data_IF_079922074047
#
_entry.id   IF_079922074047
#
_cell.length_a   1.000
_cell.length_b   1.000
_cell.length_c   1.000
_cell.angle_alpha   90.00
_cell.angle_beta   90.00
_cell.angle_gamma   90.00
#
_symmetry.space_group_name_H-M   'P 1'
#
loop_
_entity.id
_entity.type
_entity.pdbx_description
1 polymer ?
#
# COMPACT_ATOMS: atom_id res chain seq x y z
N UNK A 1 -78.60 0.68 -64.62
CA UNK A 1 -78.78 -0.45 -64.52
C UNK A 1 -77.85 -0.76 -63.96
N UNK A 2 -77.81 -1.67 -62.87
CA UNK A 2 -77.43 -2.25 -61.72
C UNK A 2 -76.73 -2.35 -60.86
N UNK A 3 -77.30 -2.67 -59.46
CA UNK A 3 -77.45 -2.78 -58.07
C UNK A 3 -76.52 -3.32 -57.21
N UNK A 4 -75.54 -2.98 -56.36
CA UNK A 4 -73.91 -3.14 -56.15
C UNK A 4 -74.73 -3.64 -54.85
N UNK A 5 -74.97 -4.55 -54.08
CA UNK A 5 -75.72 -5.17 -52.98
C UNK A 5 -73.85 -5.01 -51.61
N UNK A 6 -74.65 -4.39 -50.61
CA UNK A 6 -73.37 -3.98 -49.92
C UNK A 6 -73.44 -5.31 -48.76
N UNK A 7 -72.45 -5.92 -48.83
CA UNK A 7 -72.31 -6.63 -47.38
C UNK A 7 -71.18 -6.98 -46.42
N UNK A 8 -71.89 -6.69 -45.26
CA UNK A 8 -71.22 -6.27 -44.18
C UNK A 8 -70.93 -7.15 -43.78
N UNK A 9 -70.29 -7.29 -42.65
CA UNK A 9 -69.67 -8.41 -42.17
C UNK A 9 -68.27 -7.90 -41.48
N UNK A 10 -68.29 -7.52 -39.69
CA UNK A 10 -67.48 -8.09 -38.85
C UNK A 10 -66.15 -7.38 -39.00
N UNK A 11 -65.99 -6.67 -37.74
CA UNK A 11 -65.21 -6.33 -36.69
C UNK A 11 -64.27 -7.31 -36.04
N UNK A 12 -63.39 -7.72 -36.71
CA UNK A 12 -62.10 -8.19 -35.65
C UNK A 12 -61.12 -7.19 -35.24
N UNK A 13 -61.85 -7.26 -33.65
CA UNK A 13 -60.58 -6.50 -32.76
C UNK A 13 -59.51 -7.06 -32.76
N UNK A 14 -58.46 -6.92 -33.26
CA UNK A 14 -56.97 -7.79 -32.55
C UNK A 14 -56.52 -6.83 -31.89
N UNK A 15 -56.73 -7.34 -30.56
CA UNK A 15 -55.77 -6.69 -29.46
C UNK A 15 -54.70 -7.18 -29.61
N UNK A 16 -53.54 -6.75 -30.48
CA UNK A 16 -51.98 -6.98 -30.16
C UNK A 16 -51.84 -5.92 -28.90
N UNK A 17 -51.25 -7.53 -28.29
CA UNK A 17 -50.68 -7.20 -26.90
C UNK A 17 -49.10 -6.81 -26.82
N UNK A 18 -48.90 -5.69 -26.72
CA UNK A 18 -48.00 -5.11 -27.21
C UNK A 18 -46.91 -5.51 -26.00
N UNK A 19 -46.04 -6.28 -25.73
CA UNK A 19 -45.22 -6.83 -24.59
C UNK A 19 -44.36 -5.96 -24.55
N UNK A 20 -44.57 -4.54 -23.72
CA UNK A 20 -42.73 -3.90 -23.53
C UNK A 20 -42.36 -5.58 -22.72
N UNK A 21 -40.96 -5.49 -23.56
CA UNK A 21 -39.71 -6.00 -23.10
C UNK A 21 -39.07 -4.64 -22.61
N UNK A 22 -39.39 -4.24 -21.18
CA UNK A 22 -38.87 -3.46 -20.58
C UNK A 22 -37.21 -4.37 -20.38
N UNK A 23 -36.15 -4.02 -21.14
CA UNK A 23 -34.98 -4.41 -20.63
C UNK A 23 -34.70 -3.81 -20.00
N UNK A 24 -34.26 -4.72 -18.82
CA UNK A 24 -33.58 -4.48 -17.65
C UNK A 24 -32.70 -3.97 -17.64
N UNK A 25 -31.86 -2.59 -18.43
CA UNK A 25 -30.44 -2.56 -18.53
C UNK A 25 -29.98 -2.48 -17.07
N UNK A 26 -30.23 -3.90 -15.75
CA UNK A 26 -28.95 -3.98 -15.07
C UNK A 26 -27.66 -3.77 -15.40
N UNK A 27 -26.73 -2.86 -15.02
CA UNK A 27 -25.22 -2.58 -14.68
C UNK A 27 -24.90 -4.08 -14.39
N UNK A 28 -24.32 -5.19 -14.67
CA UNK A 28 -24.30 -6.23 -14.56
C UNK A 28 -22.59 -5.48 -13.92
N UNK A 29 -22.86 -5.68 -12.56
CA UNK A 29 -21.41 -5.67 -11.75
C UNK A 29 -20.09 -6.35 -12.04
N UNK A 30 -19.20 -5.85 -12.34
CA UNK A 30 -18.07 -6.36 -13.13
C UNK A 30 -17.67 -7.59 -12.33
N UNK A 31 -17.60 -8.66 -12.82
CA UNK A 31 -17.61 -9.91 -12.15
C UNK A 31 -16.30 -9.88 -11.68
N UNK A 32 -15.61 -10.01 -10.24
CA UNK A 32 -14.30 -10.13 -9.95
C UNK A 32 -13.96 -11.46 -10.35
N UNK A 33 -12.90 -11.41 -11.68
CA UNK A 33 -12.07 -12.51 -12.11
C UNK A 33 -10.36 -12.58 -11.70
N UNK A 34 -10.07 -11.58 -10.33
CA UNK A 34 -8.72 -11.61 -10.02
C UNK A 34 -8.27 -12.58 -9.72
N UNK A 35 -8.64 -13.39 -8.61
CA UNK A 35 -8.20 -14.74 -8.73
C UNK A 35 -8.40 -15.94 -9.85
N UNK A 36 -8.93 -15.70 -10.26
CA UNK A 36 -9.01 -17.13 -11.63
C UNK A 36 -7.95 -16.58 -12.73
N UNK A 37 -7.87 -15.11 -12.80
CA UNK A 37 -6.83 -14.98 -13.67
C UNK A 37 -5.42 -15.26 -13.21
N UNK A 38 -5.52 -15.08 -11.84
CA UNK A 38 -3.73 -15.24 -11.33
C UNK A 38 -3.68 -16.65 -11.22
N UNK A 39 -4.45 -17.39 -11.29
CA UNK A 39 -4.63 -19.12 -11.22
C UNK A 39 -4.61 -19.66 -12.54
N UNK A 40 -5.18 -19.32 -13.55
CA UNK A 40 -4.90 -19.24 -15.11
C UNK A 40 -3.75 -19.10 -16.02
N UNK A 41 -3.19 -18.02 -15.20
CA UNK A 41 -1.84 -17.70 -15.70
C UNK A 41 -0.73 -17.98 -15.26
N UNK A 42 -0.44 -18.45 -14.00
CA UNK A 42 0.11 -19.16 -12.89
C UNK A 42 0.95 -18.30 -12.15
N UNK A 43 0.63 -16.99 -12.62
CA UNK A 43 1.71 -15.85 -12.53
C UNK A 43 1.13 -15.03 -11.40
N UNK A 44 1.69 -14.35 -10.42
CA UNK A 44 1.61 -13.23 -9.25
C UNK A 44 2.60 -12.24 -9.15
N UNK A 45 1.81 -10.64 -10.27
CA UNK A 45 2.31 -9.97 -10.41
C UNK A 45 2.41 -8.68 -9.14
N UNK A 46 3.06 -8.41 -9.00
CA UNK A 46 3.33 -7.37 -7.52
C UNK A 46 4.19 -6.10 -7.81
N UNK A 47 3.44 -5.00 -7.73
CA UNK A 47 4.27 -3.90 -7.86
C UNK A 47 5.21 -3.60 -6.54
N UNK A 48 5.94 -2.92 -6.34
CA UNK A 48 7.01 -3.00 -5.34
C UNK A 48 7.99 -1.62 -5.53
N UNK A 49 8.93 -1.28 -4.83
CA UNK A 49 10.41 -0.82 -4.99
C UNK A 49 11.40 -0.94 -4.73
N UNK A 50 12.43 -0.36 -5.23
CA UNK A 50 13.91 -1.11 -5.37
C UNK A 50 14.67 -0.23 -4.11
N UNK A 51 14.12 0.37 -3.02
CA UNK A 51 14.80 1.36 -2.42
C UNK A 51 14.19 1.63 -1.19
N UNK A 52 13.26 0.74 -1.12
CA UNK A 52 13.11 0.76 0.64
C UNK A 52 13.32 -0.04 1.65
N UNK A 53 14.53 0.02 2.10
CA UNK A 53 14.81 -0.82 2.79
C UNK A 53 14.45 -0.82 4.31
N UNK A 54 14.09 -1.73 5.12
CA UNK A 54 14.18 -3.49 4.61
C UNK A 54 12.99 -4.05 4.20
N UNK A 55 12.79 -3.09 3.67
CA UNK A 55 10.84 -3.67 2.88
C UNK A 55 11.06 -4.06 1.62
N UNK A 56 11.82 -3.57 0.50
CA UNK A 56 12.16 -3.49 -0.72
C UNK A 56 12.92 -2.96 -1.05
N UNK A 57 14.31 -4.17 -1.50
CA UNK A 57 15.58 -3.60 -1.97
C UNK A 57 16.56 -4.56 -2.72
N UNK A 58 17.27 -4.39 -3.47
CA UNK A 58 18.70 -4.81 -3.79
C UNK A 58 19.94 -5.09 -2.65
N UNK A 59 20.15 -6.43 -2.68
CA UNK A 59 20.97 -6.50 -1.71
C UNK A 59 22.52 -6.61 -2.37
N UNK A 60 23.77 -6.76 -2.33
CA UNK A 60 24.81 -6.92 -2.66
C UNK A 60 25.12 -7.45 -3.55
N UNK A 61 24.21 -8.92 -3.97
CA UNK A 61 24.01 -9.63 -5.00
C UNK A 61 23.07 -9.28 -5.87
N UNK A 62 23.10 -8.06 -6.21
CA UNK A 62 21.68 -7.50 -7.29
C UNK A 62 20.35 -7.97 -7.12
N UNK A 63 20.04 -8.94 -5.71
CA UNK A 63 18.65 -9.42 -5.77
C UNK A 63 18.06 -8.34 -4.68
N UNK A 64 16.70 -8.68 -5.84
CA UNK A 64 15.35 -8.14 -4.83
C UNK A 64 15.38 -8.82 -3.51
N UNK A 65 15.39 -8.58 -2.31
CA UNK A 65 15.04 -8.88 -1.13
C UNK A 65 14.60 -7.78 -0.10
N UNK A 66 13.85 -8.22 0.84
CA UNK A 66 13.67 -7.52 2.21
C UNK A 66 11.89 -8.67 2.31
N UNK A 67 11.60 -7.95 3.64
CA UNK A 67 10.52 -8.58 4.48
C UNK A 67 8.96 -8.67 3.25
N UNK A 68 9.16 -7.81 2.85
CA UNK A 68 6.95 -7.43 2.00
C UNK A 68 7.77 -8.50 0.74
N UNK A 69 9.23 -8.50 0.36
CA UNK A 69 9.53 -9.27 -0.81
C UNK A 69 9.02 -11.11 -0.01
N UNK A 70 9.92 -11.15 0.56
CA UNK A 70 9.71 -12.51 1.08
C UNK A 70 8.61 -12.80 1.53
N UNK A 71 7.66 -12.02 2.03
CA UNK A 71 6.42 -11.98 2.58
C UNK A 71 5.15 -12.76 0.74
N UNK A 72 5.19 -11.38 -0.22
CA UNK A 72 4.99 -12.11 -1.55
C UNK A 72 5.24 -12.98 -1.89
N UNK A 73 6.68 -13.54 -1.45
CA UNK A 73 7.14 -14.80 -2.55
C UNK A 73 6.12 -16.06 -1.68
N UNK A 74 6.49 -16.06 -0.60
CA UNK A 74 5.84 -17.11 0.49
C UNK A 74 4.41 -17.16 0.21
N UNK A 75 3.70 -16.30 -0.04
CA UNK A 75 2.30 -16.01 -0.34
C UNK A 75 2.14 -16.92 -1.77
N UNK A 76 3.08 -16.55 -2.87
CA UNK A 76 3.19 -17.02 -4.13
C UNK A 76 3.21 -18.16 -4.16
N UNK A 77 4.25 -18.60 -3.13
CA UNK A 77 4.38 -20.21 -3.13
C UNK A 77 3.22 -21.40 -2.27
N UNK A 78 2.69 -20.79 -1.23
CA UNK A 78 1.44 -21.12 -1.05
C UNK A 78 -0.04 -21.33 -2.03
N UNK A 79 -0.28 -20.43 -3.15
CA UNK A 79 -0.60 -20.20 -3.68
C UNK A 79 -0.69 -21.62 -4.80
N UNK A 80 0.41 -21.86 -5.00
CA UNK A 80 1.33 -22.51 -6.30
C UNK A 80 1.42 -21.75 -7.71
N UNK A 81 1.41 -20.57 -7.45
CA UNK A 81 1.97 -20.12 -8.64
C UNK A 81 3.51 -19.54 -8.56
N UNK A 82 3.91 -18.79 -9.50
CA UNK A 82 4.85 -18.01 -9.81
C UNK A 82 4.96 -16.47 -9.32
N UNK A 83 5.57 -16.15 -8.88
CA UNK A 83 5.82 -14.29 -8.64
C UNK A 83 6.58 -13.51 -9.54
N UNK A 84 5.95 -12.25 -10.33
CA UNK A 84 6.95 -11.18 -10.70
C UNK A 84 6.95 -9.95 -10.08
N UNK A 85 8.11 -9.66 -10.25
CA UNK A 85 7.90 -7.78 -9.04
C UNK A 85 8.49 -6.82 -10.43
N UNK A 86 7.61 -5.95 -10.38
CA UNK A 86 7.63 -4.52 -11.12
C UNK A 86 7.83 -3.35 -10.14
N UNK A 87 8.81 -2.87 -10.31
CA UNK A 87 9.58 -1.72 -9.76
C UNK A 87 9.19 -0.42 -10.09
N UNK A 88 8.32 0.16 -9.16
CA UNK A 88 7.85 1.73 -9.69
C UNK A 88 8.43 2.28 -8.24
N UNK A 89 8.01 3.91 -8.29
CA UNK A 89 7.39 4.75 -7.32
C UNK A 89 6.51 4.68 -6.54
N UNK A 90 6.34 5.28 -5.29
CA UNK A 90 4.81 4.95 -4.64
C UNK A 90 3.67 5.35 -5.68
N UNK A 91 3.58 6.43 -6.21
CA UNK A 91 2.78 7.16 -7.41
C UNK A 91 2.59 6.02 -8.60
N UNK A 92 3.42 5.28 -8.84
CA UNK A 92 3.39 4.38 -10.11
C UNK A 92 2.89 2.80 -9.53
N UNK A 93 3.20 2.76 -8.21
CA UNK A 93 2.78 1.51 -7.51
C UNK A 93 0.72 1.59 -7.42
N UNK A 94 0.74 2.61 -7.06
CA UNK A 94 -0.73 3.23 -6.85
C UNK A 94 -1.29 2.94 -8.49
N UNK A 95 -0.57 3.53 -9.10
CA UNK A 95 -1.41 3.67 -10.20
C UNK A 95 -1.71 2.43 -11.45
N UNK A 96 -0.52 1.80 -10.79
CA UNK A 96 -0.62 -0.02 -11.79
C UNK A 96 -1.60 -0.90 -10.65
N UNK A 97 -2.02 -0.61 -9.57
CA UNK A 97 -3.26 -1.19 -9.77
C UNK A 97 -4.32 -0.75 -10.21
N UNK A 98 -4.66 0.81 -10.33
CA UNK A 98 -5.69 1.30 -11.03
C UNK A 98 -5.90 0.86 -12.55
N UNK A 99 -4.69 0.40 -12.84
CA UNK A 99 -4.83 -0.15 -14.34
C UNK A 99 -4.37 -1.61 -14.53
N UNK A 100 -4.62 -2.14 -13.62
CA UNK A 100 -4.69 -3.52 -13.37
C UNK A 100 -3.26 -4.49 -14.17
N UNK A 101 -2.75 -3.70 -14.05
CA UNK A 101 -0.78 -4.33 -14.36
C UNK A 101 -0.15 -4.75 -13.29
N UNK A 102 -0.57 -4.54 -12.09
CA UNK A 102 -0.28 -5.27 -11.12
C UNK A 102 -1.85 -6.05 -10.03
N UNK A 103 -1.29 -6.90 -9.32
CA UNK A 103 -2.35 -7.64 -8.80
C UNK A 103 -2.59 -7.26 -7.08
N UNK A 104 -1.46 -7.21 -6.79
CA UNK A 104 -1.35 -5.99 -5.52
C UNK A 104 0.44 -5.21 -5.48
N UNK A 105 0.46 -4.20 -4.40
CA UNK A 105 1.82 -3.74 -3.94
C UNK A 105 2.36 -4.09 -2.96
N UNK A 106 3.42 -4.54 -2.46
CA UNK A 106 4.17 -4.61 -1.13
C UNK A 106 5.28 -3.53 -1.38
N UNK A 107 4.98 -3.28 -0.17
CA UNK A 107 5.81 -1.40 -0.09
C UNK A 107 5.74 -0.87 1.14
N UNK A 108 5.64 -1.36 2.04
CA UNK A 108 5.39 -1.07 3.55
C UNK A 108 3.79 -0.05 3.36
N UNK A 109 2.78 -0.70 2.99
CA UNK A 109 1.59 0.22 2.82
C UNK A 109 0.55 0.09 3.86
N UNK A 110 0.34 0.96 4.53
CA UNK A 110 -0.97 1.81 5.51
C UNK A 110 -1.96 2.68 4.65
N UNK A 111 -3.27 2.08 4.94
CA UNK A 111 -4.75 3.32 4.67
C UNK A 111 -4.38 4.31 5.33
N UNK A 112 -4.39 5.43 4.45
CA UNK A 112 -4.08 6.85 5.18
C UNK A 112 -4.89 7.34 4.09
N UNK A 113 -5.08 8.33 4.87
CA UNK A 113 -6.49 9.37 4.12
C UNK A 113 -7.43 8.87 3.05
N UNK A 114 -7.58 9.31 1.82
CA UNK A 114 -8.24 8.85 0.81
C UNK A 114 -8.02 7.32 0.02
N UNK A 115 -6.86 7.17 0.37
CA UNK A 115 -6.20 5.86 -0.14
C UNK A 115 -7.38 4.43 0.60
N UNK A 116 -7.89 4.35 1.27
CA UNK A 116 -9.02 3.57 1.89
C UNK A 116 -9.92 3.73 1.19
N UNK A 117 -10.48 4.86 0.29
CA UNK A 117 -11.66 5.07 -0.53
C UNK A 117 -11.80 4.28 -1.69
N UNK A 118 -10.13 4.38 -2.35
CA UNK A 118 -10.26 3.05 -3.68
C UNK A 118 -9.34 1.96 -3.67
N UNK A 119 -8.77 1.74 -2.30
CA UNK A 119 -7.86 0.54 -1.98
C UNK A 119 -8.74 -0.24 -0.85
N UNK A 120 -8.00 -1.18 -0.34
CA UNK A 120 -7.93 -2.22 0.67
C UNK A 120 -6.36 -2.51 1.01
N UNK A 121 -6.45 -2.81 2.20
CA UNK A 121 -4.98 -3.36 2.27
C UNK A 121 -6.05 -4.70 3.01
N UNK A 122 -4.35 -6.03 2.91
CA UNK A 122 -4.69 -7.45 3.07
C UNK A 122 -4.78 -7.30 4.66
N UNK A 123 -4.92 -8.07 5.38
CA UNK A 123 -4.98 -8.73 6.39
C UNK A 123 -3.32 -8.08 6.95
N UNK A 124 -3.45 -7.53 8.09
CA UNK A 124 -2.37 -6.76 8.70
C UNK A 124 -1.28 -7.55 8.68
N UNK A 125 0.13 -7.31 8.05
CA UNK A 125 1.64 -8.45 8.36
C UNK A 125 2.02 -7.45 9.38
N UNK A 126 2.11 -5.99 9.69
CA UNK A 126 2.86 -5.49 10.55
C UNK A 126 1.98 -4.44 11.13
N UNK A 127 2.74 -4.48 12.60
CA UNK A 127 2.20 -3.28 13.38
C UNK A 127 3.21 -2.63 13.74
N UNK A 128 3.39 -1.48 13.83
CA UNK A 128 4.36 -0.29 13.80
C UNK A 128 4.02 1.01 14.21
N UNK A 129 4.26 1.70 13.97
CA UNK A 129 4.15 3.14 14.57
C UNK A 129 5.15 4.03 13.73
N UNK A 130 4.93 5.65 13.83
CA UNK A 130 5.39 6.47 13.47
C UNK A 130 7.25 7.62 14.01
N UNK A 131 8.09 7.39 13.57
CA UNK A 131 9.15 8.16 14.08
C UNK A 131 9.84 9.23 13.28
N UNK A 132 10.86 9.87 13.98
CA UNK A 132 11.43 11.03 13.31
C UNK A 132 12.89 10.60 13.38
N UNK A 133 13.78 10.71 12.09
CA UNK A 133 15.07 10.51 12.02
C UNK A 133 15.50 12.22 12.00
N UNK A 134 16.70 12.89 13.19
CA UNK A 134 17.02 13.93 13.36
C UNK A 134 18.62 13.78 13.55
N UNK A 135 19.23 15.07 12.82
CA UNK A 135 21.00 15.10 13.18
C UNK A 135 21.54 14.65 14.21
N UNK A 136 22.44 14.17 14.51
CA UNK A 136 22.76 13.32 16.18
C UNK A 136 23.32 14.92 16.82
N UNK A 137 23.77 15.78 16.11
CA UNK A 137 24.42 16.46 17.22
C UNK A 137 23.92 17.92 17.95
N UNK A 138 22.64 17.92 17.27
CA UNK A 138 21.86 19.22 17.71
C UNK A 138 20.11 18.71 17.82
N UNK A 139 19.71 17.05 17.33
CA UNK A 139 18.36 17.12 17.21
C UNK A 139 17.83 17.67 16.16
N UNK A 140 18.36 18.43 15.19
CA UNK A 140 17.92 19.57 14.34
C UNK A 140 17.01 20.15 14.64
N UNK A 141 17.06 21.09 15.83
CA UNK A 141 16.39 21.82 17.06
C UNK A 141 14.92 21.36 16.95
N UNK A 142 14.65 20.06 16.78
CA UNK A 142 12.61 19.40 17.06
C UNK A 142 13.15 18.68 18.07
N UNK A 143 12.47 18.45 19.14
CA UNK A 143 12.09 17.86 20.48
C UNK A 143 10.78 17.40 20.51
N UNK A 144 9.92 17.47 19.40
CA UNK A 144 8.08 17.14 19.08
C UNK A 144 7.63 17.31 18.00
N UNK A 145 6.62 17.26 17.78
CA UNK A 145 5.90 17.49 16.25
C UNK A 145 5.54 18.82 15.74
N UNK A 146 5.28 19.26 17.06
CA UNK A 146 5.08 21.20 17.04
C UNK A 146 6.25 22.01 16.24
N UNK A 147 7.56 21.52 16.55
CA UNK A 147 9.06 21.65 16.14
C UNK A 147 9.41 21.93 14.48
N UNK A 148 8.15 21.33 14.03
CA UNK A 148 8.54 21.15 12.75
C UNK A 148 8.21 22.26 11.64
N UNK A 149 7.50 23.10 12.24
CA UNK A 149 7.39 24.31 11.58
C UNK A 149 8.54 25.40 11.17
N UNK A 150 8.03 25.28 9.79
CA UNK A 150 9.56 26.05 9.04
C UNK A 150 10.84 25.10 8.79
N UNK A 151 10.90 23.65 9.10
CA UNK A 151 11.85 23.01 9.35
C UNK A 151 11.52 22.48 7.81
N UNK A 152 12.89 21.39 6.99
CA UNK A 152 12.53 21.01 6.21
C UNK A 152 12.46 19.55 6.25
N UNK A 153 11.38 19.04 5.83
CA UNK A 153 11.01 17.51 5.84
C UNK A 153 11.37 16.94 4.88
N UNK A 154 12.54 16.00 4.28
CA UNK A 154 12.43 15.20 3.53
C UNK A 154 11.58 14.08 3.82
N UNK A 155 11.59 12.85 2.19
CA UNK A 155 10.80 12.27 1.40
C UNK A 155 10.30 11.98 0.53
N UNK A 156 9.53 10.78 0.20
CA UNK A 156 8.41 11.00 -1.25
C UNK A 156 7.01 11.01 -1.25
N UNK A 157 7.04 12.02 -2.34
CA UNK A 157 6.03 12.63 -2.31
C UNK A 157 4.58 12.17 -2.26
N UNK A 158 3.10 12.72 -1.99
CA UNK A 158 2.48 12.25 -1.72
C UNK A 158 2.01 11.01 -0.63
N UNK A 159 3.29 10.91 -0.02
CA UNK A 159 3.11 9.67 1.56
C UNK A 159 2.17 10.61 2.69
N UNK A 160 2.22 9.72 3.86
CA UNK A 160 0.94 9.69 4.89
C UNK A 160 2.15 10.76 5.96
N UNK A 161 3.56 10.57 5.75
CA UNK A 161 4.39 11.44 6.55
C UNK A 161 4.40 12.91 5.69
N UNK A 162 5.12 12.86 4.41
CA UNK A 162 5.23 14.34 4.10
C UNK A 162 3.86 15.12 4.24
N UNK A 163 2.58 13.96 4.21
CA UNK A 163 1.34 15.35 4.61
C UNK A 163 1.36 15.81 6.31
N UNK A 164 1.56 14.92 6.79
CA UNK A 164 1.46 14.91 7.99
C UNK A 164 2.47 16.52 8.65
N UNK A 165 3.90 15.76 7.89
CA UNK A 165 4.77 16.77 7.95
C UNK A 165 4.45 18.55 7.60
N UNK A 166 4.07 18.51 6.26
CA UNK A 166 3.23 19.68 5.83
C UNK A 166 2.19 20.32 6.72
N UNK A 167 1.65 19.34 7.86
CA UNK A 167 0.14 20.05 8.47
C UNK A 167 1.17 20.08 9.56
N UNK A 168 2.44 19.87 9.76
CA UNK A 168 2.84 20.82 11.32
C UNK A 168 3.81 22.23 10.59
N UNK A 169 3.39 22.50 9.41
CA UNK A 169 4.16 23.63 8.80
C UNK A 169 5.95 22.94 8.41
N UNK A 170 6.09 22.22 8.27
CA UNK A 170 6.81 21.73 7.79
C UNK A 170 7.31 22.06 6.13
N UNK A 171 8.75 22.76 5.29
CA UNK A 171 8.68 22.58 4.22
C UNK A 171 9.02 21.32 4.30
N UNK A 172 8.49 20.96 2.67
CA UNK A 172 8.42 19.49 1.70
C UNK A 172 9.81 19.80 1.19
N UNK A 173 11.10 18.58 1.26
CA UNK A 173 11.66 18.68 0.14
C UNK A 173 11.52 17.25 -0.25
N UNK A 174 11.14 16.92 -1.31
CA UNK A 174 10.67 15.56 -2.10
C UNK A 174 11.22 14.74 -3.12
N UNK A 175 11.85 14.07 -2.68
CA UNK A 175 12.70 12.90 -3.86
C UNK A 175 12.02 11.78 -4.30
N UNK A 176 12.45 11.49 -5.52
CA UNK A 176 11.55 10.38 -6.23
C UNK A 176 12.32 9.53 -6.47
N UNK A 177 11.94 8.33 -5.37
CA UNK A 177 12.95 6.62 -5.44
C UNK A 177 14.13 7.05 -4.92
N UNK A 178 14.37 8.25 -4.20
CA UNK A 178 15.85 8.16 -3.45
C UNK A 178 15.87 6.91 -2.29
N UNK A 179 17.32 6.50 -2.11
CA UNK A 179 18.27 5.50 -1.00
C UNK A 179 18.03 5.94 0.18
N UNK A 180 17.66 5.20 1.20
CA UNK A 180 18.31 5.74 2.55
C UNK A 180 19.66 6.82 2.88
N UNK A 181 20.22 5.98 2.19
CA UNK A 181 21.57 7.40 2.44
C UNK A 181 21.61 8.54 2.05
N UNK A 182 20.61 8.32 0.94
CA UNK A 182 20.86 9.78 0.53
C UNK A 182 20.15 10.95 1.45
N UNK A 183 18.58 10.20 1.93
CA UNK A 183 17.91 10.63 2.70
C UNK A 183 18.64 11.16 4.59
N UNK A 184 19.53 10.06 4.70
CA UNK A 184 20.09 10.25 6.05
C UNK A 184 21.75 11.25 5.91
N UNK A 185 22.34 11.32 4.39
CA UNK A 185 23.22 11.99 4.72
C UNK A 185 22.80 13.49 4.34
N UNK A 186 21.85 13.85 3.58
CA UNK A 186 21.00 15.08 3.65
C UNK A 186 20.60 15.77 5.14
N UNK A 187 20.07 14.98 5.78
CA UNK A 187 19.91 15.44 7.16
C UNK A 187 21.25 15.77 7.81
N UNK A 188 22.60 14.65 8.07
CA UNK A 188 23.29 14.76 8.95
C UNK A 188 24.33 16.05 8.14
N UNK A 189 23.94 16.54 6.60
CA UNK A 189 24.25 17.33 6.19
C UNK A 189 23.86 18.87 6.81
N UNK A 190 22.82 18.97 6.89
CA UNK A 190 21.56 20.22 7.49
C UNK A 190 21.06 20.25 5.69
N UNK A 191 20.95 19.60 4.99
CA UNK A 191 20.21 20.04 3.82
C UNK A 191 19.12 19.86 3.89
N UNK A 192 18.15 19.41 4.35
CA UNK A 192 17.28 18.60 5.64
C UNK A 192 17.52 18.45 6.99
N UNK A 193 15.91 18.86 7.71
CA UNK A 193 16.26 18.99 8.80
C UNK A 193 15.78 17.39 9.38
N UNK A 194 14.62 16.68 8.97
CA UNK A 194 14.02 15.24 9.50
C UNK A 194 13.13 15.18 8.38
N UNK A 195 13.43 13.53 8.65
CA UNK A 195 12.28 12.43 7.93
C UNK A 195 11.31 12.20 8.82
N UNK A 196 10.26 12.16 8.70
CA UNK A 196 9.17 11.56 9.13
C UNK A 196 9.06 10.13 8.40
N UNK A 197 8.83 8.62 9.02
CA UNK A 197 8.29 7.10 8.24
C UNK A 197 8.76 6.20 9.51
N UNK A 198 8.00 5.04 9.30
CA UNK A 198 7.92 4.18 10.37
C UNK A 198 9.14 3.43 11.42
N UNK A 199 8.99 3.65 12.65
CA UNK A 199 10.00 3.28 13.49
C UNK A 199 10.75 1.98 13.17
N UNK A 200 10.44 1.03 12.59
CA UNK A 200 11.21 -0.18 12.69
C UNK A 200 12.03 0.04 11.24
N UNK A 201 11.68 0.83 10.35
CA UNK A 201 12.10 0.94 9.24
C UNK A 201 13.33 2.12 9.03
N UNK A 202 13.27 3.08 9.81
CA UNK A 202 14.00 4.01 10.69
C UNK A 202 15.16 3.46 11.51
N UNK A 203 14.85 2.53 12.33
CA UNK A 203 15.55 1.75 13.44
C UNK A 203 16.70 1.18 12.45
N UNK A 204 16.12 0.57 11.30
CA UNK A 204 16.84 -0.75 10.60
C UNK A 204 17.63 0.71 9.67
N UNK A 205 17.33 1.05 9.28
CA UNK A 205 18.41 2.38 8.14
C UNK A 205 19.23 2.88 8.99
N UNK A 206 19.09 3.21 10.48
CA UNK A 206 20.56 3.95 11.14
C UNK A 206 21.08 2.88 11.49
N UNK A 207 20.67 1.36 11.70
CA UNK A 207 21.82 0.85 12.20
C UNK A 207 22.69 0.42 11.33
N UNK A 208 21.91 0.39 9.72
CA UNK A 208 22.90 -0.33 8.55
C UNK A 208 23.58 1.01 8.01
N UNK A 209 23.69 1.79 8.34
CA UNK A 209 24.62 3.21 8.22
C UNK A 209 25.65 4.07 9.30
N UNK A 210 25.66 3.31 10.42
CA UNK A 210 26.10 3.69 11.29
C UNK A 210 27.33 5.25 11.03
N UNK A 211 27.94 5.49 10.41
CA UNK A 211 28.54 6.59 10.58
C UNK A 211 28.23 7.67 9.75
N UNK A 212 26.62 7.74 9.66
CA UNK A 212 25.87 8.81 9.00
C UNK A 212 25.51 9.46 10.21
N UNK A 213 25.91 10.30 10.62
CA UNK A 213 25.77 11.20 12.28
C UNK A 213 24.21 11.35 12.56
N UNK A 214 23.45 10.65 12.69
CA UNK A 214 21.87 11.01 12.74
C UNK A 214 21.23 9.66 13.82
N UNK A 215 19.71 9.70 14.21
CA UNK A 215 19.32 9.32 15.06
C UNK A 215 18.09 9.14 15.04
N UNK A 216 17.40 8.44 15.54
CA UNK A 216 15.98 8.49 15.73
C UNK A 216 15.67 9.33 17.21
N UNK A 217 14.37 10.17 17.01
CA UNK A 217 14.08 11.24 18.35
C UNK A 217 13.60 10.25 19.20
N UNK A 218 14.12 9.93 19.90
CA UNK A 218 13.32 9.15 21.39
C UNK A 218 12.53 9.76 22.00
N UNK A 219 11.27 9.07 22.78
CA UNK A 219 9.94 9.26 23.26
C UNK A 219 9.51 10.28 22.60
N UNK A 220 9.45 10.33 21.10
CA UNK A 220 8.68 10.97 20.21
C UNK A 220 8.26 9.55 18.89
N UNK A 221 6.98 8.87 19.66
CA UNK A 221 6.44 8.07 18.85
C UNK A 221 4.89 8.32 18.18
N UNK A 222 4.34 8.03 17.36
CA UNK A 222 3.11 8.24 16.60
C UNK A 222 2.66 7.94 15.79
N UNK A 223 1.20 7.97 15.56
CA UNK A 223 0.47 7.44 14.80
C UNK A 223 0.50 5.69 14.65
N UNK A 224 0.19 4.79 15.73
CA UNK A 224 0.49 3.46 15.63
C UNK A 224 -0.54 3.30 14.12
N UNK A 225 0.34 2.48 13.63
CA UNK A 225 0.04 1.95 12.04
C UNK A 225 0.08 0.41 12.09
N UNK A 226 -1.14 -0.29 11.07
CA UNK A 226 -0.22 -1.41 10.34
C UNK A 226 -0.29 -1.62 8.94
N UNK A 227 0.21 -2.07 8.37
CA UNK A 227 0.79 -2.66 7.10
C UNK A 227 0.61 -3.56 6.35
N UNK A 228 0.29 -3.98 4.85
CA UNK A 228 -0.09 -5.05 4.15
C UNK A 228 -0.01 -5.03 3.04
N UNK A 229 -0.33 -5.63 2.06
CA UNK A 229 -0.26 -5.93 0.87
C UNK A 229 -1.74 -4.60 0.41
N UNK A 230 -1.34 -3.88 -0.85
CA UNK A 230 -1.91 -3.01 -1.42
C UNK A 230 -3.26 -3.52 -2.53
N UNK A 231 -4.41 -3.52 -2.26
CA UNK A 231 -5.15 -3.82 -3.61
C UNK A 231 -6.14 -2.98 -4.25
N UNK A 232 -6.34 -2.95 -5.63
CA UNK A 232 -7.56 -2.41 -6.09
C UNK A 232 -8.65 -2.85 -5.59
N UNK A 233 -9.99 -1.99 -4.93
CA UNK A 233 -11.12 -2.53 -4.31
C UNK A 233 -11.87 -3.60 -5.28
N UNK A 234 -11.96 -3.42 -6.46
CA UNK A 234 -12.46 -4.85 -7.05
C UNK A 234 -11.86 -6.16 -7.27
N UNK A 235 -10.78 -6.31 -7.03
CA UNK A 235 -9.74 -7.71 -7.02
C UNK A 235 -9.85 -8.15 -5.51
N UNK A 236 -11.47 -8.34 -5.22
CA UNK A 236 -12.02 -8.68 -3.63
C UNK A 236 -11.18 -10.50 -3.60
N UNK A 237 -11.91 -11.02 -4.44
CA UNK A 237 -11.42 -12.67 -4.57
C UNK A 237 -10.24 -13.16 -4.45
N UNK A 238 -8.84 -12.60 -5.14
CA UNK A 238 -7.44 -12.61 -4.71
C UNK A 238 -7.45 -11.78 -3.64
N UNK A 239 -7.80 -10.72 -2.88
CA UNK A 239 -7.22 -10.41 -1.70
C UNK A 239 -7.56 -11.40 -0.69
N UNK A 240 -9.18 -11.58 -0.90
CA UNK A 240 -9.50 -12.52 -0.09
C UNK A 240 -8.76 -13.87 0.53
N UNK A 241 -8.39 -14.43 -0.87
CA UNK A 241 -7.17 -15.67 -0.92
C UNK A 241 -6.01 -15.05 -0.29
N UNK A 242 -5.36 -13.78 -0.19
CA UNK A 242 -4.36 -13.52 0.13
C UNK A 242 -4.26 -13.33 1.37
N UNK A 243 -5.33 -13.26 1.70
CA UNK A 243 -5.78 -12.89 3.29
C UNK A 243 -5.54 -13.84 4.41
N UNK A 244 -6.41 -15.66 3.48
CA UNK A 244 -6.21 -17.06 3.80
C UNK A 244 -5.17 -17.00 3.78
N UNK A 245 -3.75 -16.85 3.43
CA UNK A 245 -2.37 -17.47 3.16
C UNK A 245 -1.89 -16.89 4.23
N UNK A 246 -1.80 -15.23 4.36
CA UNK A 246 -1.41 -14.78 5.60
C UNK A 246 -1.66 -14.76 7.04
N UNK A 247 -2.98 -15.52 7.33
CA UNK A 247 -3.72 -15.83 8.69
C UNK A 247 -2.90 -17.11 8.61
N UNK A 248 -2.75 -17.75 7.60
CA UNK A 248 -2.26 -19.80 7.82
C UNK A 248 -0.56 -19.51 7.86
N UNK A 249 0.22 -18.33 7.33
CA UNK A 249 1.14 -18.01 7.18
C UNK A 249 1.43 -17.02 9.13
N UNK A 250 1.08 -16.62 9.84
CA UNK A 250 0.52 -16.02 10.95
C UNK A 250 0.80 -17.13 12.20
N UNK A 251 -0.19 -17.69 11.48
CA UNK A 251 -0.49 -18.89 12.42
C UNK A 251 0.22 -20.64 13.22
N UNK A 252 1.05 -20.70 11.79
CA UNK A 252 2.44 -21.38 11.77
C UNK A 252 3.77 -20.88 12.27
N UNK A 253 3.97 -19.07 12.31
CA UNK A 253 5.02 -18.82 13.00
C UNK A 253 5.87 -18.32 11.48
N UNK A 254 5.54 -18.49 10.22
CA UNK A 254 6.55 -18.14 8.69
C UNK A 254 6.79 -16.57 8.99
N UNK A 255 5.36 -16.07 9.30
CA UNK A 255 5.44 -14.47 9.09
C UNK A 255 6.85 -14.17 10.13
N UNK A 256 6.33 -14.53 11.32
CA UNK A 256 7.06 -13.75 12.50
C UNK A 256 8.93 -14.43 12.12
N UNK A 257 8.87 -15.52 11.58
CA UNK A 257 10.31 -15.96 11.12
C UNK A 257 10.93 -15.18 9.86
N UNK A 258 10.30 -14.41 8.87
CA UNK A 258 10.33 -13.59 8.18
C UNK A 258 10.54 -12.10 8.88
N UNK A 259 9.77 -11.75 9.81
CA UNK A 259 10.31 -10.50 10.58
C UNK A 259 11.01 -10.52 11.23
N UNK A 260 11.29 -11.38 11.51
CA UNK A 260 12.81 -11.58 12.90
C UNK A 260 14.04 -11.78 11.92
N UNK A 261 13.71 -12.26 11.15
CA UNK A 261 15.53 -11.87 9.72
C UNK A 261 15.53 -10.20 9.85
N UNK A 262 14.81 -9.42 9.75
CA UNK A 262 14.62 -8.17 9.14
C UNK A 262 15.09 -7.20 10.21
N UNK A 263 14.22 -7.97 11.07
CA UNK A 263 14.08 -6.64 12.37
C UNK A 263 14.87 -7.19 13.96
N UNK A 264 15.02 -8.10 14.05
CA UNK A 264 15.56 -8.75 15.00
C UNK A 264 14.51 -8.95 16.36
N UNK A 265 13.34 -8.81 15.94
CA UNK A 265 11.93 -8.51 16.87
C UNK A 265 10.45 -8.97 15.57
N UNK A 266 9.97 -9.24 16.43
CA UNK A 266 8.44 -10.08 15.57
C UNK A 266 7.41 -8.89 15.57
N UNK A 267 7.20 -8.13 14.62
CA UNK A 267 6.66 -7.31 14.14
C UNK A 267 4.98 -7.34 13.92
N UNK A 268 5.00 -9.08 13.59
CA UNK A 268 3.42 -9.31 13.29
C UNK A 268 2.35 -9.01 14.30
N UNK A 269 2.85 -8.46 15.70
CA UNK A 269 2.13 -8.42 17.08
C UNK A 269 2.29 -6.67 17.31
N UNK A 270 1.41 -6.25 17.62
CA UNK A 270 1.60 -4.67 18.32
C UNK A 270 2.46 -4.28 19.27
N UNK A 271 3.05 -3.32 19.27
CA UNK A 271 4.33 -3.03 19.92
C UNK A 271 3.54 -2.64 21.61
N UNK A 272 4.49 -3.08 22.81
CA UNK A 272 4.24 -2.27 24.18
C UNK A 272 4.63 -0.88 24.11
N UNK A 273 5.14 -0.42 23.45
CA UNK A 273 5.29 0.82 23.27
C UNK A 273 4.15 2.31 23.47
N UNK A 274 4.92 2.71 24.75
CA UNK A 274 3.41 4.37 24.29
C UNK A 274 3.58 5.19 23.14
N UNK A 275 2.64 4.85 22.58
CA UNK A 275 2.28 5.71 21.47
C UNK A 275 1.49 7.23 21.12
N UNK A 276 1.61 8.11 20.88
CA UNK A 276 0.97 9.14 21.15
C UNK A 276 -0.32 8.66 19.69
N UNK A 277 -1.70 9.09 20.05
CA UNK A 277 -2.19 9.64 18.86
C UNK A 277 -2.64 10.60 18.61
N UNK A 278 -2.01 11.19 16.86
CA UNK A 278 -2.10 12.34 16.16
C UNK A 278 -3.40 12.51 15.73
N UNK A 279 -4.94 13.01 16.84
CA UNK A 279 -6.20 13.28 16.51
C UNK A 279 -5.71 14.63 15.36
N UNK A 280 -6.36 14.44 13.95
CA UNK A 280 -7.07 15.47 13.26
C UNK A 280 -8.53 15.70 12.56
#
# INVERSE_FOLDING_TARGET
METIKINKWKNIVILGAFVMLLGACGSKAKEDNSLSRVQESKELTVATSDTLFPSSYYNDDNQLVGYDVDVAKEVAKRMGVSIQFKEYNVDGQVASLTRGEADFAANDFGLSGDRGEKFRLSEPIKHSFDSMIVRKSDDSGIASLDDLAGKKAAGEPNTSYMKLAEEYGAKLVTYDNATNDQYLTDVANGRTDVILNDYYLQKMSVAALPDIPVKILEDVYFNPNETGFLFAKDNQALHDEVDRVLKEMKADGTLKEIFEKYFQTDVSVPSDKEIQKVEK
#
